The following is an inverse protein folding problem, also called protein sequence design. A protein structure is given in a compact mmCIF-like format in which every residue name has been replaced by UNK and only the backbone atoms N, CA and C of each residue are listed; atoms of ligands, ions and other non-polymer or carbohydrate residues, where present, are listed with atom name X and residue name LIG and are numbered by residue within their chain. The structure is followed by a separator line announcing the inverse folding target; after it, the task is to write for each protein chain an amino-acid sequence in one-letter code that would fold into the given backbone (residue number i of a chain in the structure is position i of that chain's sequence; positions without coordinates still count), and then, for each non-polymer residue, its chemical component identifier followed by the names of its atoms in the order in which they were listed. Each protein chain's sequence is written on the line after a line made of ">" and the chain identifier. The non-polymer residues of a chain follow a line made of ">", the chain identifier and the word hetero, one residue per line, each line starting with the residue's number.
data_IF_024521933302
#
_entry.id   IF_024521933302
#
_cell.length_a   1.000
_cell.length_b   1.000
_cell.length_c   1.000
_cell.angle_alpha   90.00
_cell.angle_beta   90.00
_cell.angle_gamma   90.00
#
_symmetry.space_group_name_H-M   'P 1'
#
loop_
_entity.id
_entity.type
_entity.pdbx_description
1 polymer ?
#
# COMPACT_ATOMS: atom_id res chain seq x y z
N UNK A 1 61.88 27.72 -41.82
CA UNK A 1 60.45 26.92 -42.29
C UNK A 1 60.20 26.18 -41.18
N UNK A 2 59.53 26.54 -40.27
CA UNK A 2 58.80 25.73 -38.75
C UNK A 2 57.50 24.72 -39.77
N UNK A 3 57.36 23.53 -39.15
CA UNK A 3 56.52 22.41 -39.35
C UNK A 3 55.89 22.76 -38.35
N UNK A 4 54.84 23.03 -37.86
CA UNK A 4 53.74 22.78 -36.76
C UNK A 4 53.07 21.26 -37.34
N UNK A 5 52.82 20.54 -36.01
CA UNK A 5 52.15 19.78 -35.83
C UNK A 5 50.40 20.30 -35.29
N UNK A 6 49.82 19.69 -36.19
CA UNK A 6 48.28 20.05 -36.12
C UNK A 6 47.26 18.48 -35.62
N UNK A 7 47.47 18.62 -34.09
CA UNK A 7 46.61 17.47 -33.43
C UNK A 7 45.18 18.04 -34.10
N UNK A 8 44.21 17.67 -34.47
CA UNK A 8 42.83 17.61 -34.75
C UNK A 8 42.12 16.49 -33.52
N UNK A 9 41.70 17.30 -32.75
CA UNK A 9 40.80 16.47 -31.51
C UNK A 9 39.55 16.01 -32.32
N UNK A 10 39.07 15.12 -32.66
CA UNK A 10 37.36 14.32 -32.89
C UNK A 10 36.83 14.73 -31.43
N UNK A 11 35.82 15.40 -31.44
CA UNK A 11 35.05 15.53 -30.79
C UNK A 11 33.57 14.36 -30.81
N UNK A 12 34.14 13.80 -29.97
CA UNK A 12 33.01 12.63 -30.43
C UNK A 12 30.97 13.70 -29.42
N UNK A 13 30.50 14.14 -30.34
CA UNK A 13 28.91 14.46 -29.90
C UNK A 13 28.31 13.37 -29.50
N UNK A 14 28.27 13.59 -27.82
CA UNK A 14 26.95 11.88 -27.05
C UNK A 14 25.66 12.93 -27.19
N UNK A 15 24.71 12.48 -28.70
CA UNK A 15 23.23 12.80 -28.94
C UNK A 15 22.47 11.96 -27.29
N UNK A 16 22.63 12.78 -26.57
CA UNK A 16 21.86 12.24 -25.67
C UNK A 16 20.08 11.95 -26.35
N UNK A 17 20.04 10.83 -26.27
CA UNK A 17 18.24 10.72 -27.33
C UNK A 17 17.46 11.16 -26.11
N UNK A 18 17.47 12.61 -26.51
CA UNK A 18 15.52 12.87 -26.20
C UNK A 18 14.54 12.13 -26.36
N UNK A 19 13.97 11.29 -25.67
CA UNK A 19 12.89 10.97 -25.46
C UNK A 19 11.88 12.26 -25.89
N UNK A 20 11.06 11.79 -26.78
CA UNK A 20 9.92 13.03 -27.40
C UNK A 20 8.59 12.68 -26.21
N UNK A 21 8.47 14.40 -25.79
CA UNK A 21 7.98 14.50 -24.80
C UNK A 21 6.37 13.91 -24.89
N UNK A 22 6.25 13.02 -23.30
CA UNK A 22 4.55 12.27 -23.46
C UNK A 22 3.34 13.80 -23.40
N UNK A 23 2.46 13.38 -25.05
CA UNK A 23 1.86 13.77 -24.95
C UNK A 23 0.66 14.30 -23.58
N UNK A 24 0.57 15.51 -23.44
CA UNK A 24 -0.17 16.18 -21.98
C UNK A 24 -1.11 15.09 -21.60
N UNK A 25 -2.11 14.75 -22.35
CA UNK A 25 -3.34 14.19 -22.44
C UNK A 25 -3.75 12.79 -22.05
N UNK A 26 -2.22 12.19 -22.76
CA UNK A 26 -2.21 10.33 -22.56
C UNK A 26 -2.46 9.93 -21.38
N UNK A 27 -3.27 9.15 -21.27
CA UNK A 27 -3.09 8.28 -19.75
C UNK A 27 -2.21 6.93 -20.14
N UNK A 28 -1.40 6.66 -18.58
CA UNK A 28 -0.42 6.04 -18.78
C UNK A 28 -1.24 4.67 -18.85
N UNK A 29 -2.50 4.28 -18.62
CA UNK A 29 -3.42 3.17 -19.11
C UNK A 29 -3.18 2.76 -20.50
N UNK A 30 -3.29 3.89 -21.65
CA UNK A 30 -2.90 3.84 -23.17
C UNK A 30 -1.35 3.63 -23.59
N UNK A 31 -0.75 3.26 -22.70
CA UNK A 31 0.81 2.80 -22.93
C UNK A 31 1.21 2.04 -22.05
N UNK A 32 0.39 0.87 -21.75
CA UNK A 32 0.92 -0.38 -20.68
C UNK A 32 1.92 -0.46 -21.36
N UNK A 33 3.53 -1.13 -20.65
CA UNK A 33 4.62 -2.17 -20.75
C UNK A 33 3.88 -3.43 -20.85
N UNK A 34 5.00 -4.80 -21.51
CA UNK A 34 4.24 -5.71 -21.96
C UNK A 34 3.56 -6.51 -20.71
N UNK A 35 4.67 -6.27 -19.52
CA UNK A 35 4.33 -6.92 -18.15
C UNK A 35 3.27 -6.23 -17.05
N UNK A 36 2.64 -5.21 -17.90
CA UNK A 36 1.57 -4.67 -16.99
C UNK A 36 0.17 -5.03 -17.39
N UNK A 37 -0.78 -5.48 -17.11
CA UNK A 37 -2.60 -6.16 -17.77
C UNK A 37 -2.87 -5.21 -16.63
N UNK A 38 -4.19 -4.54 -17.45
CA UNK A 38 -5.03 -4.08 -16.35
C UNK A 38 -6.68 -4.94 -16.09
N UNK A 39 -6.59 -4.87 -14.87
CA UNK A 39 -8.13 -6.17 -14.93
C UNK A 39 -9.15 -5.66 -14.55
N UNK A 40 -9.49 -4.28 -14.36
CA UNK A 40 -10.71 -3.74 -13.75
C UNK A 40 -10.77 -1.96 -14.34
N UNK A 41 -11.81 -1.58 -14.51
CA UNK A 41 -11.93 -0.04 -15.03
C UNK A 41 -12.09 0.58 -13.87
N UNK A 42 -12.41 0.37 -12.66
CA UNK A 42 -12.86 0.94 -11.46
C UNK A 42 -12.35 -0.10 -10.12
N UNK A 43 -12.54 0.64 -8.93
CA UNK A 43 -11.88 -0.04 -7.98
C UNK A 43 -10.69 0.54 -7.15
N UNK A 44 -10.30 0.04 -6.02
CA UNK A 44 -8.76 0.69 -5.32
C UNK A 44 -8.88 -0.53 -3.92
N UNK A 45 -7.56 -0.18 -3.40
CA UNK A 45 -6.92 -1.28 -2.07
C UNK A 45 -7.35 -2.55 -2.82
N UNK A 46 -6.53 -3.04 -3.29
CA UNK A 46 -6.61 -4.06 -3.54
C UNK A 46 -5.84 -5.17 -2.98
N UNK A 47 -6.05 -6.53 -2.66
CA UNK A 47 -5.29 -7.41 -1.92
C UNK A 47 -5.15 -8.90 -2.47
N UNK A 48 -4.26 -9.86 -2.06
CA UNK A 48 -4.03 -10.95 -2.68
C UNK A 48 -4.55 -12.30 -1.80
N UNK A 49 -5.65 -13.03 -2.75
CA UNK A 49 -5.51 -14.21 -2.19
C UNK A 49 -4.32 -15.05 -1.41
N UNK A 50 -4.40 -15.68 -0.69
CA UNK A 50 -3.38 -16.82 -0.49
C UNK A 50 -2.19 -17.92 -1.71
N UNK A 51 -3.71 -18.05 -2.12
CA UNK A 51 -3.21 -18.91 -3.43
C UNK A 51 -3.00 -18.29 -4.94
N UNK A 52 -2.85 -16.78 -4.71
CA UNK A 52 -2.37 -16.03 -5.77
C UNK A 52 -3.53 -16.01 -7.11
N UNK A 53 -4.83 -16.46 -7.00
CA UNK A 53 -5.21 -16.38 -7.95
C UNK A 53 -6.69 -15.61 -7.93
N UNK A 54 -6.91 -14.68 -6.82
CA UNK A 54 -7.45 -14.07 -6.77
C UNK A 54 -7.08 -12.40 -6.19
N UNK A 55 -7.61 -11.42 -6.72
CA UNK A 55 -7.91 -10.03 -5.85
C UNK A 55 -9.00 -9.53 -5.51
N UNK A 56 -8.76 -9.46 -4.04
CA UNK A 56 -10.25 -8.64 -3.50
C UNK A 56 -9.82 -7.01 -3.52
N UNK A 57 -11.10 -6.27 -3.68
CA UNK A 57 -10.62 -4.70 -3.91
C UNK A 57 -11.66 -4.28 -3.54
N UNK A 58 -11.93 -2.99 -3.03
CA UNK A 58 -12.92 -1.84 -3.04
C UNK A 58 -13.47 -1.64 -4.12
N UNK A 59 -14.44 -1.32 -4.28
CA UNK A 59 -15.30 -0.80 -5.80
C UNK A 59 -14.88 1.22 -6.04
N UNK A 60 -14.26 1.55 -4.72
CA UNK A 60 -14.31 2.98 -4.38
C UNK A 60 -14.37 3.17 -2.64
N UNK A 61 -13.78 4.54 -2.02
CA UNK A 61 -14.12 4.57 -0.47
C UNK A 61 -15.38 4.60 -0.36
N UNK A 62 -15.87 3.73 0.58
CA UNK A 62 -17.30 3.97 1.06
C UNK A 62 -18.17 2.85 0.01
N UNK A 63 -17.22 2.32 -0.97
CA UNK A 63 -18.39 1.09 -1.86
C UNK A 63 -18.24 -0.32 -1.14
N UNK A 64 -18.68 -0.86 -1.89
CA UNK A 64 -18.99 -2.65 -2.02
C UNK A 64 -17.70 -3.09 -2.09
N UNK A 65 -17.45 -4.34 -1.97
CA UNK A 65 -16.23 -5.10 -2.22
C UNK A 65 -16.13 -6.23 -2.98
N UNK A 66 -15.13 -6.83 -3.74
CA UNK A 66 -14.98 -7.31 -5.03
C UNK A 66 -14.11 -8.40 -4.80
N UNK A 67 -14.40 -9.35 -5.35
CA UNK A 67 -12.92 -10.57 -5.79
C UNK A 67 -13.48 -10.56 -7.47
N UNK A 68 -12.37 -10.69 -7.92
CA UNK A 68 -11.66 -10.78 -9.68
C UNK A 68 -11.22 -12.56 -9.65
N UNK A 69 -11.05 -12.87 -9.97
CA UNK A 69 -10.40 -14.44 -10.62
C UNK A 69 -9.53 -13.61 -12.03
N UNK A 70 -8.45 -14.18 -11.57
CA UNK A 70 -7.19 -13.28 -12.57
C UNK A 70 -7.64 -14.34 -13.71
N UNK A 71 -7.36 -15.83 -13.80
CA UNK A 71 -7.50 -16.84 -14.87
C UNK A 71 -8.86 -16.27 -15.78
N UNK A 72 -10.05 -15.68 -15.24
CA UNK A 72 -11.44 -16.03 -16.24
C UNK A 72 -12.23 -14.53 -15.79
N UNK A 73 -10.75 -13.88 -15.29
CA UNK A 73 -11.64 -12.22 -15.51
C UNK A 73 -12.78 -12.18 -14.47
N UNK A 74 -13.84 -13.45 -14.04
CA UNK A 74 -14.78 -13.30 -13.51
C UNK A 74 -15.08 -12.70 -11.76
N UNK A 75 -15.81 -11.14 -12.39
CA UNK A 75 -16.31 -10.26 -10.67
C UNK A 75 -16.97 -10.77 -10.30
N UNK A 76 -16.95 -11.03 -8.93
CA UNK A 76 -17.73 -11.65 -7.54
C UNK A 76 -18.13 -10.16 -6.72
N UNK A 77 -19.23 -9.84 -6.40
CA UNK A 77 -19.51 -9.07 -4.74
C UNK A 77 -19.48 -9.58 -4.15
N UNK A 78 -18.76 -9.17 -3.12
CA UNK A 78 -18.86 -10.20 -2.16
C UNK A 78 -19.54 -9.69 -0.51
N UNK A 79 -20.17 -8.28 -0.92
CA UNK A 79 -21.02 -7.77 0.07
C UNK A 79 -22.23 -6.99 -0.39
N UNK A 80 -22.95 -7.71 -1.42
CA UNK A 80 -24.46 -7.18 -1.76
C UNK A 80 -25.68 -7.93 -0.82
N UNK A 81 -25.16 -9.04 -0.49
CA UNK A 81 -26.37 -9.72 0.47
C UNK A 81 -26.48 -9.19 2.09
N UNK A 82 -26.19 -8.40 1.90
CA UNK A 82 -26.44 -7.57 3.13
C UNK A 82 -26.54 -6.24 3.25
N UNK A 83 -27.12 -4.78 4.11
CA UNK A 83 -27.00 -3.56 3.87
C UNK A 83 -25.75 -2.95 4.49
N UNK A 84 -25.04 -2.11 4.16
CA UNK A 84 -23.74 -1.57 4.69
C UNK A 84 -23.72 0.11 4.10
N UNK A 85 -23.01 0.53 4.96
CA UNK A 85 -22.35 1.95 5.15
C UNK A 85 -21.04 2.22 3.73
N UNK A 86 -20.72 0.86 3.33
CA UNK A 86 -19.77 0.82 2.46
C UNK A 86 -17.84 0.58 3.31
N UNK A 87 -17.28 0.38 2.72
CA UNK A 87 -15.71 0.19 3.15
C UNK A 87 -14.44 1.06 2.61
N UNK A 88 -13.87 1.25 3.55
CA UNK A 88 -12.69 1.43 3.41
C UNK A 88 -11.23 0.66 2.65
N UNK A 89 -10.97 -0.72 3.37
CA UNK A 89 -10.45 -1.65 3.22
C UNK A 89 -10.89 -2.69 3.47
N UNK A 90 -10.44 -3.75 2.67
CA UNK A 90 -11.05 -5.15 2.50
C UNK A 90 -9.97 -6.15 2.63
N UNK A 91 -9.19 -6.93 3.41
CA UNK A 91 -8.20 -7.78 3.79
C UNK A 91 -8.60 -9.27 3.91
N UNK A 92 -8.18 -10.21 2.95
CA UNK A 92 -7.85 -12.00 3.36
C UNK A 92 -6.89 -11.83 4.82
N UNK A 93 -8.06 -12.95 5.67
CA UNK A 93 -7.52 -13.41 7.23
C UNK A 93 -6.74 -14.78 6.61
N UNK A 94 -5.91 -15.10 7.41
CA UNK A 94 -5.14 -16.64 6.81
C UNK A 94 -6.22 -17.79 6.91
N UNK A 95 -7.27 -17.37 7.41
CA UNK A 95 -8.14 -18.88 7.28
C UNK A 95 -9.46 -18.42 5.79
N UNK A 96 -9.13 -17.52 5.12
CA UNK A 96 -9.61 -17.44 3.79
C UNK A 96 -10.94 -16.04 4.24
N UNK A 97 -11.49 -15.74 5.60
CA UNK A 97 -12.31 -14.20 5.56
C UNK A 97 -11.64 -13.51 5.63
N UNK A 98 -12.34 -12.22 5.44
CA UNK A 98 -11.79 -11.15 4.79
C UNK A 98 -12.15 -10.61 5.83
N UNK A 99 -11.10 -9.56 6.44
CA UNK A 99 -11.21 -8.51 7.38
C UNK A 99 -11.92 -7.44 6.75
N UNK A 100 -12.33 -6.38 6.84
CA UNK A 100 -13.43 -5.20 6.82
C UNK A 100 -12.94 -4.27 7.61
N UNK A 101 -12.72 -2.66 7.03
CA UNK A 101 -12.41 -1.61 7.69
C UNK A 101 -13.60 -0.96 7.07
N UNK A 102 -14.79 -0.25 8.04
CA UNK A 102 -15.92 0.81 7.74
C UNK A 102 -16.06 1.90 8.60
N UNK A 103 -17.13 2.53 8.15
CA UNK A 103 -17.78 3.32 9.25
C UNK A 103 -19.07 2.95 9.50
N UNK A 104 -19.37 3.07 10.87
CA UNK A 104 -20.87 2.74 11.22
C UNK A 104 -22.13 3.67 11.02
N UNK A 105 -21.50 5.43 10.53
CA UNK A 105 -22.29 5.88 10.05
C UNK A 105 -21.77 6.84 8.57
N UNK A 106 -22.62 7.08 7.98
CA UNK A 106 -22.00 8.35 6.80
C UNK A 106 -22.81 8.98 6.16
N UNK A 107 -21.70 10.19 6.56
CA UNK A 107 -22.77 11.75 6.15
C UNK A 107 -21.88 12.02 4.63
N UNK A 108 -22.65 11.77 3.86
CA UNK A 108 -21.93 11.78 2.42
C UNK A 108 -21.42 13.75 1.76
N UNK A 109 -22.41 14.91 3.24
CA UNK A 109 -21.51 16.09 3.34
C UNK A 109 -20.40 16.39 3.68
N UNK A 110 -19.83 15.47 4.27
CA UNK A 110 -18.79 15.25 5.40
C UNK A 110 -18.04 14.35 5.31
N UNK A 111 -18.06 13.33 4.02
CA UNK A 111 -17.61 12.31 4.04
C UNK A 111 -15.68 11.89 4.81
N UNK A 112 -15.24 12.43 4.89
CA UNK A 112 -13.76 13.09 5.58
C UNK A 112 -14.28 12.05 7.63
N UNK A 113 -14.88 12.74 8.04
CA UNK A 113 -15.39 12.43 9.31
C UNK A 113 -15.57 10.68 9.54
N UNK A 114 -16.33 10.34 8.56
CA UNK A 114 -16.23 8.76 8.59
C UNK A 114 -15.14 7.92 8.86
N UNK A 115 -14.10 8.74 7.32
CA UNK A 115 -12.80 7.89 6.90
C UNK A 115 -12.32 7.74 8.48
N UNK A 116 -12.01 8.44 9.05
CA UNK A 116 -11.55 8.89 10.33
C UNK A 116 -12.49 7.45 11.32
N UNK A 117 -13.48 7.52 11.26
CA UNK A 117 -14.49 6.79 12.05
C UNK A 117 -14.71 5.15 11.98
N UNK A 118 -13.82 4.98 11.29
CA UNK A 118 -13.77 3.04 10.97
C UNK A 118 -13.71 2.11 12.10
N UNK A 119 -14.24 1.11 11.79
CA UNK A 119 -14.45 -0.17 12.78
C UNK A 119 -13.76 -1.36 11.79
N UNK A 120 -13.35 -2.36 12.46
CA UNK A 120 -12.93 -3.78 12.33
C UNK A 120 -14.37 -4.50 12.33
N UNK A 121 -14.45 -5.25 11.25
CA UNK A 121 -15.60 -6.14 11.41
C UNK A 121 -14.45 -7.51 10.16
N UNK A 122 -15.36 -8.82 10.86
CA UNK A 122 -14.86 -10.37 9.69
C UNK A 122 -16.16 -10.75 9.15
N UNK A 123 -15.96 -10.50 7.87
CA UNK A 123 -16.92 -11.29 6.82
C UNK A 123 -16.80 -12.52 6.63
N UNK A 124 -17.30 -13.62 7.01
CA UNK A 124 -17.18 -15.16 6.68
C UNK A 124 -17.16 -15.16 5.14
N UNK A 125 -16.19 -15.61 5.02
CA UNK A 125 -15.89 -16.66 3.49
C UNK A 125 -16.63 -17.10 2.44
N UNK A 126 -17.73 -17.85 3.60
CA UNK A 126 -19.18 -18.40 2.80
C UNK A 126 -19.45 -17.52 2.73
N UNK A 127 -19.92 -16.15 3.26
CA UNK A 127 -20.93 -15.43 2.88
C UNK A 127 -22.16 -15.42 3.22
N UNK A 128 -22.72 -16.04 3.65
CA UNK A 128 -23.77 -16.30 4.38
C UNK A 128 -24.28 -15.18 5.34
N UNK A 129 -24.13 -14.30 5.71
CA UNK A 129 -24.84 -12.69 6.44
C UNK A 129 -23.70 -12.05 6.46
N UNK A 130 -23.83 -10.58 7.54
CA UNK A 130 -23.47 -9.75 7.66
C UNK A 130 -21.91 -9.87 8.32
N UNK A 131 -20.92 -9.09 8.36
CA UNK A 131 -19.82 -9.07 9.09
C UNK A 131 -19.63 -8.74 10.35
N UNK A 132 -19.32 -9.87 11.36
CA UNK A 132 -18.97 -9.49 12.56
C UNK A 132 -18.01 -8.39 13.08
N UNK A 133 -18.59 -7.78 14.08
CA UNK A 133 -17.97 -6.24 14.38
C UNK A 133 -17.04 -6.77 15.11
N UNK A 134 -15.48 -6.87 15.57
CA UNK A 134 -14.45 -6.26 16.62
C UNK A 134 -13.75 -5.87 17.76
N UNK A 135 -14.88 -4.29 17.47
CA UNK A 135 -15.29 -3.64 18.84
C UNK A 135 -14.05 -2.56 18.87
N UNK A 136 -13.13 -2.63 17.86
CA UNK A 136 -12.08 -1.30 17.62
C UNK A 136 -12.18 -0.46 16.34
N UNK A 137 -11.82 0.56 16.51
CA UNK A 137 -11.68 1.38 15.42
C UNK A 137 -10.28 1.27 14.79
N UNK A 138 -10.27 1.57 13.32
CA UNK A 138 -9.00 1.46 12.83
C UNK A 138 -8.76 3.00 11.81
N UNK A 139 -7.60 3.47 12.25
CA UNK A 139 -7.41 4.52 11.18
C UNK A 139 -6.64 3.86 9.83
N UNK A 140 -7.25 4.00 8.75
CA UNK A 140 -7.26 3.50 7.46
C UNK A 140 -6.20 2.57 7.36
N UNK A 141 -5.18 1.64 7.26
CA UNK A 141 -5.29 0.36 6.77
C UNK A 141 -4.54 -0.38 8.08
N UNK A 142 -5.23 -1.61 8.63
CA UNK A 142 -4.74 -2.85 9.35
C UNK A 142 -3.83 -3.29 8.44
N UNK A 143 -2.86 -4.08 9.16
CA UNK A 143 -2.24 -4.85 8.81
C UNK A 143 -2.84 -6.39 8.78
N UNK A 144 -2.54 -7.35 8.10
CA UNK A 144 -2.95 -8.54 7.99
C UNK A 144 -1.96 -9.61 7.91
N UNK A 145 -1.53 -10.30 9.13
CA UNK A 145 -0.59 -11.89 9.27
C UNK A 145 -0.91 -12.39 7.65
N UNK A 146 0.17 -13.17 7.31
CA UNK A 146 0.05 -13.93 5.64
C UNK A 146 -0.03 -15.27 6.51
N UNK A 147 0.34 -15.73 7.41
CA UNK A 147 0.48 -16.82 8.42
C UNK A 147 -0.73 -17.49 9.73
N UNK A 148 -0.98 -16.73 10.56
CA UNK A 148 -1.34 -16.89 11.29
C UNK A 148 -2.83 -15.58 11.18
N UNK A 149 -4.23 -16.09 12.21
CA UNK A 149 -5.21 -15.29 12.43
C UNK A 149 -4.69 -14.21 13.66
N UNK A 150 -4.15 -13.09 12.59
CA UNK A 150 -3.64 -12.03 13.88
C UNK A 150 -3.38 -11.41 12.71
N UNK A 151 -3.69 -9.66 13.54
CA UNK A 151 -3.71 -8.37 13.27
C UNK A 151 -3.12 -7.23 13.70
N UNK A 152 -2.50 -6.06 13.27
CA UNK A 152 -2.53 -4.94 13.99
C UNK A 152 -3.24 -3.58 13.19
N UNK A 153 -3.21 -2.95 13.61
CA UNK A 153 -3.96 -1.68 13.00
C UNK A 153 -3.78 -0.21 14.36
N UNK A 154 -3.58 0.51 13.66
CA UNK A 154 -3.83 2.34 14.50
C UNK A 154 -5.05 2.72 14.62
N UNK A 155 -4.75 3.37 16.18
CA UNK A 155 -5.94 4.31 16.78
C UNK A 155 -4.66 5.80 16.15
N UNK A 156 -6.21 6.38 16.09
CA UNK A 156 -5.40 8.10 16.18
C UNK A 156 -5.93 8.67 17.30
N UNK A 157 -5.86 10.22 17.32
CA UNK A 157 -6.25 11.24 18.47
C UNK A 157 -7.88 11.01 18.41
N UNK A 158 -8.05 11.49 17.24
CA UNK A 158 -9.34 11.61 16.53
C UNK A 158 -10.63 10.42 16.79
N UNK A 159 -10.36 9.30 16.96
CA UNK A 159 -11.16 8.14 17.00
C UNK A 159 -11.36 8.18 18.82
N UNK A 160 -10.32 8.38 19.42
CA UNK A 160 -10.23 8.34 21.21
C UNK A 160 -10.08 9.47 21.86
N UNK A 161 -10.48 10.91 21.56
CA UNK A 161 -9.92 12.18 22.00
C UNK A 161 -10.25 12.03 23.34
N UNK A 162 -10.74 11.19 24.17
CA UNK A 162 -11.01 11.11 25.64
C UNK A 162 -9.88 10.28 26.40
N UNK A 163 -9.22 9.35 25.62
CA UNK A 163 -8.18 8.64 26.17
C UNK A 163 -6.61 8.93 25.18
N UNK A 164 -6.11 9.52 24.15
CA UNK A 164 -5.39 10.28 23.51
C UNK A 164 -5.18 11.81 23.64
N UNK A 165 -3.84 11.92 23.71
CA UNK A 165 -3.62 13.58 23.35
C UNK A 165 -3.80 13.78 21.74
N UNK A 166 -4.58 15.01 21.68
CA UNK A 166 -4.28 15.44 20.00
C UNK A 166 -2.74 15.52 19.28
N UNK A 167 -3.46 14.74 18.02
CA UNK A 167 -2.14 14.60 17.26
C UNK A 167 -1.32 13.29 17.51
N UNK A 168 -1.78 12.38 18.45
CA UNK A 168 -1.09 11.39 18.85
C UNK A 168 -1.92 10.25 18.29
N UNK A 169 -1.15 8.82 17.75
CA UNK A 169 -1.58 7.72 17.35
C UNK A 169 -0.87 6.05 18.00
N UNK A 170 -1.17 5.18 18.30
CA UNK A 170 -1.08 3.92 18.55
C UNK A 170 -0.99 2.72 17.59
N UNK A 171 -0.05 1.44 17.54
CA UNK A 171 -0.25 0.57 16.70
C UNK A 171 -1.02 -0.07 18.44
N UNK A 172 -1.98 -1.06 17.83
CA UNK A 172 -2.38 -2.23 18.45
C UNK A 172 -1.93 -3.54 17.91
N UNK A 173 -2.14 -4.62 18.28
CA UNK A 173 -1.98 -5.89 17.36
C UNK A 173 -3.00 -6.97 18.33
N UNK A 174 -3.99 -7.71 17.78
CA UNK A 174 -4.33 -8.97 18.66
C UNK A 174 -4.81 -10.13 17.98
N UNK A 175 -4.47 -11.29 18.35
CA UNK A 175 -5.18 -12.90 17.78
C UNK A 175 -6.54 -12.21 17.57
N UNK A 176 -7.28 -12.94 16.06
CA UNK A 176 -8.40 -12.96 16.02
C UNK A 176 -9.00 -14.31 16.37
N UNK A 177 -10.01 -14.50 17.11
CA UNK A 177 -10.33 -16.22 17.63
C UNK A 177 -11.71 -16.62 17.85
N UNK A 178 -12.53 -17.84 16.97
CA UNK A 178 -13.48 -17.96 16.87
C UNK A 178 -14.11 -18.69 17.99
N UNK A 179 -15.01 -17.93 18.80
CA UNK A 179 -15.68 -18.84 20.40
C UNK A 179 -17.48 -18.69 19.56
N UNK A 180 -17.69 -20.21 19.52
CA UNK A 180 -19.21 -21.10 18.56
C UNK A 180 -19.21 -20.02 17.51
N UNK A 181 -17.59 -19.91 16.67
CA UNK A 181 -18.34 -19.45 15.04
C UNK A 181 -18.07 -18.46 15.36
N UNK A 182 -18.06 -17.51 16.30
CA UNK A 182 -18.50 -16.13 16.42
C UNK A 182 -16.60 -15.10 16.34
N UNK A 183 -16.22 -14.51 15.63
CA UNK A 183 -14.41 -13.86 15.53
C UNK A 183 -14.62 -13.04 16.73
N UNK A 184 -13.96 -12.79 17.49
CA UNK A 184 -13.26 -11.53 18.11
C UNK A 184 -11.74 -11.60 18.43
N UNK A 185 -11.28 -10.42 19.11
CA UNK A 185 -10.00 -10.16 19.22
C UNK A 185 -9.47 -10.87 20.84
N UNK A 186 -8.38 -11.54 20.90
CA UNK A 186 -8.12 -12.06 21.97
C UNK A 186 -6.35 -11.79 22.16
N UNK A 187 -5.76 -11.30 23.36
CA UNK A 187 -4.20 -11.10 23.71
C UNK A 187 -4.07 -9.85 23.25
N UNK A 188 -4.76 -8.75 23.02
CA UNK A 188 -4.36 -7.53 22.82
C UNK A 188 -3.48 -7.15 23.65
N UNK A 189 -2.95 -5.96 22.23
CA UNK A 189 -1.20 -5.55 23.10
C UNK A 189 -1.25 -3.95 22.53
N UNK A 190 -0.61 -3.27 23.25
CA UNK A 190 -0.02 -2.08 22.39
C UNK A 190 0.97 -2.71 22.23
N UNK A 191 1.71 -2.28 20.46
CA UNK A 191 3.09 -2.63 19.78
C UNK A 191 3.46 -1.02 20.19
N UNK A 192 3.23 0.20 20.25
CA UNK A 192 4.08 1.11 19.95
C UNK A 192 2.78 2.37 19.85
N UNK A 193 3.45 2.98 20.60
CA UNK A 193 2.63 4.92 21.06
C UNK A 193 3.80 5.88 20.01
N UNK A 194 2.81 6.74 19.51
CA UNK A 194 3.90 8.10 18.58
C UNK A 194 4.83 8.83 19.79
N UNK A 195 4.00 9.07 20.95
CA UNK A 195 4.98 9.69 22.09
C UNK A 195 6.01 8.82 22.95
N UNK A 196 6.17 8.01 22.21
CA UNK A 196 7.47 7.30 22.93
C UNK A 196 8.07 7.18 22.17
N UNK A 197 8.04 7.74 20.75
CA UNK A 197 9.49 8.17 19.62
C UNK A 197 10.17 9.25 20.19
N UNK A 198 11.44 8.73 19.61
CA UNK A 198 12.51 10.37 19.87
C UNK A 198 11.82 11.15 18.88
N UNK A 199 10.72 11.23 18.13
CA UNK A 199 10.61 12.29 17.08
C UNK A 199 8.95 12.06 17.07
N UNK A 200 8.64 13.13 16.37
CA UNK A 200 7.00 13.41 16.40
C UNK A 200 6.71 12.60 14.69
N UNK A 201 5.67 12.28 14.88
CA UNK A 201 4.80 11.70 13.88
C UNK A 201 3.47 10.97 14.15
N UNK A 202 2.82 10.89 13.09
CA UNK A 202 1.46 9.85 13.22
C UNK A 202 1.59 8.36 12.81
N UNK A 203 1.41 7.52 13.26
CA UNK A 203 1.83 6.09 12.73
C UNK A 203 0.90 5.35 11.98
N UNK A 204 0.67 5.12 10.77
CA UNK A 204 -0.13 4.06 10.07
C UNK A 204 0.73 2.32 9.92
N UNK A 205 -0.04 1.34 10.28
CA UNK A 205 0.38 0.14 10.19
C UNK A 205 0.38 -0.13 8.82
N UNK A 206 0.47 -0.90 8.21
CA UNK A 206 1.00 -1.92 6.99
C UNK A 206 1.03 -3.17 7.15
N UNK A 207 2.18 -4.15 7.17
CA UNK A 207 2.34 -5.21 7.20
C UNK A 207 3.45 -5.79 8.53
N UNK A 208 2.92 -6.81 8.70
CA UNK A 208 3.92 -8.26 9.23
C UNK A 208 5.33 -8.08 8.39
N UNK A 209 6.45 -7.99 8.79
CA UNK A 209 7.62 -8.89 8.48
C UNK A 209 7.47 -9.88 7.55
N UNK A 210 7.92 -10.88 6.66
CA UNK A 210 7.50 -11.80 6.22
C UNK A 210 9.52 -12.43 6.51
N UNK A 211 9.99 -13.65 6.46
CA UNK A 211 8.79 -14.81 6.81
C UNK A 211 8.54 -15.44 8.13
N UNK A 212 9.09 -14.25 8.76
CA UNK A 212 8.87 -14.61 11.07
C UNK A 212 7.53 -13.97 11.34
N UNK A 213 7.06 -12.72 10.74
CA UNK A 213 6.05 -11.59 11.39
C UNK A 213 6.50 -11.51 12.72
N UNK A 214 7.71 -11.26 13.31
CA UNK A 214 8.09 -10.65 14.10
C UNK A 214 8.90 -9.09 14.38
N UNK A 215 8.67 -8.76 12.92
CA UNK A 215 8.64 -7.16 12.81
C UNK A 215 7.16 -6.76 12.12
N UNK A 216 6.95 -5.46 12.33
CA UNK A 216 5.54 -4.78 11.66
C UNK A 216 6.31 -3.44 10.91
N UNK A 217 5.90 -3.40 10.14
CA UNK A 217 6.40 -1.95 9.02
C UNK A 217 5.18 -1.11 8.96
N UNK A 218 5.93 0.04 8.78
CA UNK A 218 4.56 1.30 9.60
C UNK A 218 4.99 2.62 8.95
N UNK A 219 4.19 3.43 8.47
CA UNK A 219 4.25 4.94 8.15
C UNK A 219 4.54 6.01 9.30
N UNK A 220 5.54 6.30 9.01
CA UNK A 220 6.03 7.57 10.18
C UNK A 220 5.32 8.79 9.71
N UNK A 221 4.27 9.23 9.53
CA UNK A 221 3.82 10.77 9.12
C UNK A 221 4.46 12.07 9.61
N UNK A 222 4.96 12.71 8.89
CA UNK A 222 5.43 14.04 9.30
C UNK A 222 7.24 14.21 9.60
N UNK A 223 7.44 13.09 9.87
CA UNK A 223 9.02 12.40 10.47
C UNK A 223 9.74 12.66 9.01
N UNK A 224 10.83 13.77 9.23
CA UNK A 224 11.21 14.06 7.89
C UNK A 224 10.82 13.89 6.21
N UNK A 225 9.46 14.35 6.35
CA UNK A 225 8.70 13.99 5.33
C UNK A 225 7.05 12.86 5.60
N UNK A 226 8.03 11.60 5.52
CA UNK A 226 7.46 10.37 5.59
C UNK A 226 8.15 9.59 5.34
N UNK A 227 8.36 8.37 6.37
CA UNK A 227 9.34 7.42 6.58
C UNK A 227 9.01 6.14 6.90
N UNK A 228 9.72 5.40 6.00
CA UNK A 228 9.35 3.54 6.48
C UNK A 228 10.03 3.54 7.53
N UNK A 229 9.09 2.96 8.57
CA UNK A 229 10.09 2.54 9.64
C UNK A 229 9.59 0.67 10.11
N UNK A 230 10.25 0.56 10.77
CA UNK A 230 9.63 -1.06 11.49
C UNK A 230 10.24 -0.57 12.81
N UNK A 231 8.80 -1.68 13.53
CA UNK A 231 9.11 -1.80 14.81
C UNK A 231 9.20 -3.47 15.40
N UNK A 232 9.98 -4.09 16.18
CA UNK A 232 10.74 -5.15 16.37
C UNK A 232 9.58 -5.55 17.54
N UNK A 233 8.72 -6.86 17.12
CA UNK A 233 7.68 -6.96 17.83
C UNK A 233 8.15 -7.82 19.29
N UNK A 234 9.13 -7.94 20.09
CA UNK A 234 9.89 -8.19 20.96
C UNK A 234 10.62 -7.78 21.77
N UNK A 235 11.43 -7.02 21.40
CA UNK A 235 12.27 -5.86 21.75
C UNK A 235 11.80 -4.36 21.55
N UNK A 236 10.80 -3.96 21.09
CA UNK A 236 10.43 -2.59 20.57
C UNK A 236 10.68 -1.74 19.85
N UNK A 237 12.25 -2.65 19.60
CA UNK A 237 13.47 -1.31 18.97
C UNK A 237 12.73 -0.83 17.52
N UNK A 238 12.75 0.32 17.22
CA UNK A 238 11.94 0.75 16.41
C UNK A 238 13.27 1.46 15.02
N UNK A 239 13.06 1.21 13.52
CA UNK A 239 14.18 1.44 13.01
C UNK A 239 13.63 2.20 11.61
N UNK A 240 14.41 3.12 11.54
CA UNK A 240 14.38 4.25 9.84
C UNK A 240 14.86 2.98 8.83
N UNK A 241 13.98 2.73 7.85
CA UNK A 241 14.62 2.08 6.79
C UNK A 241 14.56 3.07 5.45
N UNK A 242 13.89 3.83 5.35
CA UNK A 242 14.19 4.98 4.31
C UNK A 242 14.97 5.63 4.39
N UNK A 243 15.36 6.77 5.87
CA UNK A 243 16.08 7.49 6.16
C UNK A 243 16.46 8.54 4.92
N UNK A 244 14.99 9.30 4.53
CA UNK A 244 14.99 10.08 3.15
C UNK A 244 14.49 11.29 3.55
N UNK A 245 15.12 12.35 3.99
CA UNK A 245 14.77 13.78 4.62
C UNK A 245 14.29 14.60 3.53
N UNK A 246 13.24 14.93 3.25
CA UNK A 246 12.40 15.36 2.38
C UNK A 246 12.17 14.63 1.09
N UNK A 247 11.62 13.54 1.50
CA UNK A 247 10.97 12.03 0.56
C UNK A 247 9.73 12.28 0.99
N UNK A 248 8.67 11.62 0.42
CA UNK A 248 7.27 10.93 1.10
C UNK A 248 7.53 9.52 0.51
N UNK A 249 7.45 8.44 1.48
CA UNK A 249 7.82 6.95 1.61
C UNK A 249 6.68 6.48 2.62
N UNK A 250 6.23 6.03 1.75
CA UNK A 250 4.61 5.64 2.34
C UNK A 250 5.01 4.23 2.32
N UNK A 251 5.06 3.20 3.02
CA UNK A 251 5.28 1.34 2.82
C UNK A 251 3.78 1.06 2.23
N UNK A 252 3.20 -0.28 1.94
CA UNK A 252 2.10 -0.66 0.83
C UNK A 252 2.07 -1.78 1.23
N UNK A 253 2.83 -3.07 0.94
CA UNK A 253 2.85 -4.05 1.13
C UNK A 253 4.33 -4.40 0.85
N UNK A 254 3.99 -6.09 1.51
CA UNK A 254 5.54 -6.19 1.53
C UNK A 254 6.15 -7.62 1.14
N UNK A 255 7.24 -7.85 0.52
CA UNK A 255 7.65 -9.18 -0.29
C UNK A 255 8.21 -10.07 0.25
N UNK A 256 8.06 -11.32 -0.40
CA UNK A 256 7.94 -12.35 0.88
C UNK A 256 9.04 -13.12 1.49
N UNK A 257 10.01 -12.21 0.80
CA UNK A 257 11.87 -12.87 1.12
C UNK A 257 11.88 -11.78 2.75
N UNK A 258 10.78 -11.00 2.84
CA UNK A 258 11.14 -9.93 4.21
C UNK A 258 12.39 -8.98 3.77
N UNK A 259 12.87 -8.85 2.51
CA UNK A 259 14.05 -8.25 2.12
C UNK A 259 13.66 -6.58 1.55
N UNK A 260 12.47 -6.65 0.99
CA UNK A 260 11.76 -5.13 1.10
C UNK A 260 10.35 -5.13 0.90
N UNK A 261 10.45 -3.96 0.55
CA UNK A 261 8.53 -3.21 0.78
C UNK A 261 8.48 -2.42 0.11
N UNK A 262 7.47 -2.52 -0.64
CA UNK A 262 6.71 -1.57 -1.94
C UNK A 262 6.21 -0.22 -1.04
N UNK A 263 6.74 0.74 -1.21
CA UNK A 263 6.40 2.29 -0.81
C UNK A 263 6.20 2.86 -2.29
N UNK A 264 4.85 3.63 -2.00
CA UNK A 264 4.45 4.56 -2.31
C UNK A 264 5.58 6.06 -2.28
N UNK A 265 5.98 6.43 -3.28
CA UNK A 265 7.01 7.36 -3.54
C UNK A 265 7.17 8.43 -3.91
N UNK A 266 7.70 9.40 -4.05
CA UNK A 266 8.06 10.44 -4.91
C UNK A 266 9.15 11.20 -5.29
N UNK A 267 10.47 9.88 -5.10
CA UNK A 267 11.62 10.52 -5.32
C UNK A 267 12.03 10.98 -6.56
N UNK A 268 11.70 10.19 -7.59
CA UNK A 268 11.44 10.62 -9.47
C UNK A 268 11.05 12.75 -9.46
N UNK A 269 10.42 13.52 -8.46
CA UNK A 269 9.78 14.59 -8.84
C UNK A 269 9.26 15.35 -7.31
N UNK A 270 9.69 15.10 -6.15
CA UNK A 270 9.54 15.48 -4.80
C UNK A 270 8.39 16.21 -4.55
N UNK A 271 7.02 16.14 -5.13
CA UNK A 271 6.13 16.92 -5.27
C UNK A 271 4.89 16.25 -4.44
N UNK A 272 5.53 15.44 -3.38
CA UNK A 272 5.04 14.30 -2.23
C UNK A 272 3.83 13.55 -2.37
N UNK A 273 2.97 13.04 -1.62
CA UNK A 273 1.63 11.89 -1.74
C UNK A 273 1.12 12.07 -3.02
N UNK A 274 0.50 12.90 -3.65
CA UNK A 274 -0.11 13.13 -4.79
C UNK A 274 0.52 13.05 -5.97
N UNK A 275 1.58 12.57 -6.33
CA UNK A 275 2.93 12.52 -7.25
C UNK A 275 3.67 11.13 -7.25
N UNK A 276 3.06 10.31 -6.48
CA UNK A 276 3.95 9.13 -6.36
C UNK A 276 3.74 7.92 -7.59
N UNK A 277 5.19 7.09 -7.06
CA UNK A 277 5.14 5.98 -8.16
C UNK A 277 5.38 4.81 -6.82
N UNK A 278 4.93 3.42 -7.00
CA UNK A 278 5.29 2.34 -6.63
C UNK A 278 6.72 2.22 -6.57
N UNK A 279 7.50 1.98 -5.78
CA UNK A 279 9.15 1.79 -5.70
C UNK A 279 8.73 0.47 -4.77
N UNK A 280 10.28 -0.35 -4.74
CA UNK A 280 10.95 -1.05 -3.73
C UNK A 280 11.58 -0.28 -2.55
N UNK A 281 11.69 -0.95 -1.61
CA UNK A 281 12.97 -0.06 -0.50
C UNK A 281 13.35 -1.26 0.16
N UNK A 282 14.83 -1.26 0.35
CA UNK A 282 15.31 -2.26 0.80
C UNK A 282 15.32 -2.31 2.16
N UNK A 283 14.82 -3.28 3.06
CA UNK A 283 14.47 -3.33 4.80
C UNK A 283 15.62 -3.52 5.60
N UNK A 284 17.16 -3.02 5.05
CA UNK A 284 18.20 -2.93 5.64
C UNK A 284 18.88 -1.87 6.27
N UNK A 285 18.05 -0.62 6.06
CA UNK A 285 18.36 0.84 6.59
C UNK A 285 19.48 1.27 5.71
N UNK A 286 19.79 0.96 4.24
CA UNK A 286 20.43 1.40 3.40
C UNK A 286 19.75 2.51 2.28
N UNK A 287 17.91 2.61 2.67
CA UNK A 287 17.57 3.89 1.94
C UNK A 287 17.36 3.49 0.38
N UNK A 288 17.85 1.90 0.31
CA UNK A 288 18.14 1.66 -1.59
C UNK A 288 16.54 1.74 -1.90
N UNK A 289 16.27 2.14 -3.02
CA UNK A 289 14.77 2.17 -3.90
C UNK A 289 15.31 1.66 -5.21
N UNK A 290 14.21 1.34 -5.82
CA UNK A 290 14.13 1.01 -7.16
C UNK A 290 12.72 1.29 -7.79
N UNK A 291 12.48 2.22 -8.61
CA UNK A 291 11.54 2.46 -9.04
C UNK A 291 10.46 1.29 -10.19
N UNK A 292 9.34 1.07 -9.51
CA UNK A 292 8.78 -0.36 -10.53
C UNK A 292 7.60 0.68 -11.55
N UNK A 293 6.92 1.37 -10.96
CA UNK A 293 6.01 2.01 -12.14
C UNK A 293 6.28 3.52 -12.28
N UNK A 294 5.87 3.82 -13.59
CA UNK A 294 6.27 4.91 -14.12
C UNK A 294 4.82 5.86 -14.22
N UNK A 295 3.37 5.36 -13.54
CA UNK A 295 2.69 6.12 -13.96
C UNK A 295 2.29 7.93 -13.79
N UNK A 296 3.05 8.86 -12.66
CA UNK A 296 3.63 10.18 -12.63
C UNK A 296 4.30 10.53 -13.73
N UNK A 297 5.44 10.23 -14.37
CA UNK A 297 5.45 10.77 -15.49
C UNK A 297 4.39 10.98 -16.54
N UNK A 298 3.35 10.75 -16.68
CA UNK A 298 2.25 11.72 -17.25
C UNK A 298 1.72 12.17 -15.88
N UNK A 299 1.43 13.56 -17.03
CA UNK A 299 0.90 14.67 -16.19
C UNK A 299 -0.57 14.70 -15.62
N UNK A 300 -0.61 14.50 -14.39
CA UNK A 300 -2.53 14.35 -13.64
C UNK A 300 -2.64 13.22 -12.96
N UNK A 301 -1.14 11.97 -13.12
CA UNK A 301 -1.65 10.57 -12.82
C UNK A 301 -0.43 10.22 -11.74
N UNK A 302 -0.85 9.25 -10.81
CA UNK A 302 -0.07 8.48 -9.86
C UNK A 302 -0.02 6.91 -9.61
N UNK A 303 0.60 6.38 -9.40
CA UNK A 303 -0.09 4.71 -9.17
C UNK A 303 0.49 4.15 -8.00
N UNK A 304 -0.42 3.76 -7.17
CA UNK A 304 -0.57 3.65 -5.56
C UNK A 304 -0.91 2.23 -5.44
N UNK A 305 -1.42 2.21 -3.75
CA UNK A 305 -1.91 1.17 -3.14
C UNK A 305 -1.24 -0.23 -3.39
N UNK A 306 -0.12 -0.18 -3.88
CA UNK A 306 0.61 -1.46 -4.24
C UNK A 306 0.49 -2.82 -3.27
N UNK A 307 0.29 -4.04 -3.72
CA UNK A 307 0.12 -5.41 -2.82
C UNK A 307 1.02 -6.62 -3.58
N UNK A 308 1.89 -7.57 -2.99
CA UNK A 308 2.23 -8.55 -3.44
C UNK A 308 2.08 -9.48 -3.17
N UNK A 309 1.77 -10.48 -4.53
CA UNK A 309 1.87 -11.80 -4.21
C UNK A 309 2.62 -12.78 -3.27
N UNK A 310 1.83 -13.53 -2.64
CA UNK A 310 2.75 -14.41 -1.75
C UNK A 310 3.74 -15.31 -2.35
N UNK A 311 4.24 -15.64 -3.41
CA UNK A 311 5.06 -16.19 -4.29
C UNK A 311 5.85 -15.42 -4.83
N UNK A 312 5.68 -13.61 -4.91
CA UNK A 312 6.80 -12.77 -5.06
C UNK A 312 7.16 -12.34 -6.09
N UNK A 313 5.57 -13.07 -7.34
CA UNK A 313 6.03 -12.50 -8.68
C UNK A 313 4.71 -11.35 -9.45
N UNK A 314 3.77 -11.37 -8.75
CA UNK A 314 2.75 -10.42 -9.08
C UNK A 314 2.89 -8.78 -8.31
N UNK A 315 2.91 -8.09 -8.43
CA UNK A 315 2.15 -7.28 -7.91
C UNK A 315 0.93 -6.53 -8.24
N UNK A 316 -0.16 -6.29 -7.61
CA UNK A 316 -1.45 -5.61 -7.82
C UNK A 316 -1.10 -4.43 -7.67
N UNK A 317 -1.72 -3.30 -8.07
CA UNK A 317 -1.92 -1.95 -8.08
C UNK A 317 -3.13 -1.32 -8.38
N UNK A 318 -3.30 0.08 -8.39
CA UNK A 318 -4.38 0.78 -9.21
C UNK A 318 -3.61 2.02 -9.56
N UNK A 319 -4.48 2.67 -10.87
CA UNK A 319 -4.46 3.69 -11.48
C UNK A 319 -4.92 4.94 -10.69
N UNK A 320 -4.58 5.91 -9.79
CA UNK A 320 -4.77 7.42 -9.37
C UNK A 320 -4.45 8.38 -10.04
N UNK A 321 -5.02 9.11 -9.77
CA UNK A 321 -5.29 10.99 -10.07
C UNK A 321 -4.74 11.39 -9.22
N UNK A 322 -3.44 12.67 -9.71
CA UNK A 322 -2.68 13.87 -8.72
C UNK A 322 -3.92 14.84 -8.02
N UNK A 323 -5.04 14.83 -8.61
CA UNK A 323 -6.01 15.59 -7.61
C UNK A 323 -7.09 14.72 -6.53
N UNK A 324 -6.70 13.68 -6.80
CA UNK A 324 -7.71 12.49 -5.86
C UNK A 324 -7.26 12.12 -4.61
N UNK A 325 -7.55 12.33 -3.63
CA UNK A 325 -7.50 12.22 -2.16
C UNK A 325 -6.77 10.48 -2.24
N UNK A 326 -6.05 10.51 -0.68
CA UNK A 326 -5.13 9.26 -0.74
C UNK A 326 -6.28 8.09 -0.98
N UNK A 327 -5.75 6.73 -1.55
CA UNK A 327 -6.22 5.85 -1.68
C UNK A 327 -7.28 5.69 -2.90
N UNK A 328 -7.71 6.95 -3.27
CA UNK A 328 -8.66 6.80 -4.50
C UNK A 328 -8.19 6.02 -5.58
N UNK A 329 -8.70 5.07 -6.04
CA UNK A 329 -8.32 4.28 -7.64
C UNK A 329 -9.64 3.96 -8.51
N UNK A 330 -9.06 4.03 -9.95
CA UNK A 330 -9.93 4.09 -11.16
C UNK A 330 -9.57 2.61 -11.97
N UNK A 331 -9.36 1.53 -11.22
CA UNK A 331 -8.62 0.42 -11.92
C UNK A 331 -7.67 -0.27 -10.92
N UNK A 332 -7.78 -1.63 -11.36
CA UNK A 332 -6.52 -2.93 -10.95
C UNK A 332 -6.24 -2.91 -11.87
N UNK A 333 -4.56 -2.99 -12.04
CA UNK A 333 -3.22 -3.07 -12.72
C UNK A 333 -3.04 -4.83 -12.04
N UNK A 334 -2.59 -5.62 -12.82
CA UNK A 334 -1.26 -6.58 -12.41
C UNK A 334 0.43 -6.17 -13.31
N UNK A 335 1.42 -6.43 -12.20
CA UNK A 335 2.46 -6.36 -12.87
C UNK A 335 3.20 -7.98 -12.50
N UNK A 336 3.54 -7.88 -14.05
CA UNK A 336 4.53 -9.39 -13.26
C UNK A 336 5.91 -8.46 -13.59
N UNK A 337 6.91 -9.07 -12.45
CA UNK A 337 8.00 -8.38 -11.64
C UNK A 337 8.80 -8.94 -12.46
N UNK A 338 8.96 -10.15 -12.57
CA UNK A 338 10.10 -11.14 -13.07
C UNK A 338 10.12 -10.51 -14.94
N UNK A 339 9.27 -10.64 -15.38
CA UNK A 339 9.01 -9.61 -16.79
C UNK A 339 9.72 -8.55 -16.77
N UNK A 340 9.47 -7.75 -15.88
CA UNK A 340 10.19 -6.34 -15.29
C UNK A 340 11.77 -6.19 -15.27
N UNK A 341 11.86 -7.34 -14.40
CA UNK A 341 13.10 -6.86 -14.41
C UNK A 341 14.33 -7.48 -15.29
N UNK A 342 13.57 -8.29 -16.29
CA UNK A 342 14.28 -9.04 -17.15
C UNK A 342 14.51 -7.59 -18.24
N UNK A 343 13.43 -7.10 -18.45
CA UNK A 343 13.58 -5.88 -19.31
C UNK A 343 14.31 -4.63 -18.77
N UNK A 344 14.30 -4.32 -17.49
CA UNK A 344 15.19 -3.32 -16.59
C UNK A 344 16.54 -3.91 -16.89
N UNK A 345 17.16 -5.07 -16.69
CA UNK A 345 18.36 -5.92 -16.95
C UNK A 345 18.61 -5.23 -18.43
N UNK A 346 18.13 -5.64 -19.27
CA UNK A 346 18.34 -5.51 -20.96
C UNK A 346 18.64 -4.11 -21.00
N UNK A 347 18.04 -3.33 -20.48
CA UNK A 347 18.26 -1.72 -21.10
C UNK A 347 19.36 -0.94 -20.07
N UNK A 348 20.33 -1.60 -19.33
CA UNK A 348 21.18 -1.38 -18.40
C UNK A 348 22.66 -1.65 -19.34
N UNK A 349 22.47 -3.03 -20.02
CA UNK A 349 23.13 -3.73 -21.01
C UNK A 349 23.19 -3.21 -22.13
#
# INVERSE_FOLDING_TARGET
>A
MKRDVHITCILVAVMALCRPGLPQTASPADRLPPYITRLTWFGERADWSADGKRILFVEKTYGDVYEIEIATRVIRPLTHHFYHYGFTRALYLANGDILLSGPEAFDPKNPHVSRVQCFLYVLSKDLTGPPTPLGTKCSEGPAVSRRRMHIAWTHVSQQYPDQMPPGSSRIWEADIVYDNGIPRLANQRLVLDSNELPFRCTLETQNFRLPDEKELIFSAYGYQGTEVCGVDLVTRKVTNYSNAPGQYDEPEGLFPDGQYTLVECDRQNRRGSNHVDLWRLRLDGSGQLERLTFFSDFAGYKASNGVISDDGRLMAFQLARSSDPAGVGHGIFIMDLEAFFKVAKQAKD
#
